data_IF_803656909044
#
_entry.id   IF_803656909044
#
_cell.length_a   1.000
_cell.length_b   1.000
_cell.length_c   1.000
_cell.angle_alpha   90.00
_cell.angle_beta   90.00
_cell.angle_gamma   90.00
#
_symmetry.space_group_name_H-M   'P 1'
#
loop_
_entity.id
_entity.type
_entity.pdbx_description
1 polymer ?
#
# COMPACT_ATOMS: atom_id res chain seq x y z
N UNK A 1 45.62 -17.80 -19.36
CA UNK A 1 45.04 -17.38 -18.08
C UNK A 1 44.07 -15.96 -18.20
N UNK A 2 43.51 -15.58 -19.31
CA UNK A 2 42.48 -14.63 -19.55
C UNK A 2 41.40 -15.20 -19.45
N UNK A 3 40.79 -16.08 -20.25
CA UNK A 3 39.91 -17.09 -19.91
C UNK A 3 39.43 -17.29 -18.15
N UNK A 4 40.13 -18.10 -17.20
CA UNK A 4 39.81 -17.83 -15.96
C UNK A 4 39.39 -16.11 -15.30
N UNK A 5 39.95 -15.59 -15.17
CA UNK A 5 39.69 -14.62 -14.98
C UNK A 5 38.46 -13.90 -15.44
N UNK A 6 37.93 -13.83 -16.79
CA UNK A 6 36.76 -13.87 -17.13
C UNK A 6 35.92 -14.69 -16.13
N UNK A 7 36.08 -16.22 -16.65
CA UNK A 7 34.88 -16.96 -15.79
C UNK A 7 35.01 -16.87 -14.16
N UNK A 8 35.67 -16.11 -13.35
CA UNK A 8 35.67 -15.66 -12.01
C UNK A 8 34.39 -14.47 -11.85
N UNK A 9 35.18 -13.29 -13.02
CA UNK A 9 34.31 -12.33 -12.99
C UNK A 9 32.79 -12.98 -12.97
N UNK A 10 32.80 -13.10 -13.75
CA UNK A 10 31.10 -13.80 -14.42
C UNK A 10 30.55 -14.21 -13.45
N UNK A 11 31.12 -15.30 -12.61
CA UNK A 11 30.25 -15.96 -11.63
C UNK A 11 30.75 -15.32 -10.49
N UNK A 12 31.20 -14.10 -10.21
CA UNK A 12 30.85 -12.86 -9.53
C UNK A 12 29.63 -11.90 -9.53
N UNK A 13 29.93 -11.78 -10.71
CA UNK A 13 28.17 -11.16 -11.15
C UNK A 13 27.25 -11.97 -11.12
N UNK A 14 26.96 -12.75 -11.67
CA UNK A 14 25.97 -13.85 -11.36
C UNK A 14 25.64 -14.28 -10.00
N UNK A 15 26.29 -14.89 -9.34
CA UNK A 15 26.48 -14.40 -7.59
C UNK A 15 25.59 -12.66 -7.21
N UNK A 16 26.26 -12.29 -7.48
CA UNK A 16 25.64 -10.50 -7.02
C UNK A 16 24.44 -10.15 -7.25
N UNK A 17 23.85 -10.85 -8.31
CA UNK A 17 22.30 -10.36 -9.26
C UNK A 17 21.75 -11.25 -8.77
N UNK A 18 22.05 -12.30 -7.68
CA UNK A 18 21.02 -13.57 -7.26
C UNK A 18 20.75 -12.95 -5.76
N UNK A 19 21.90 -12.57 -4.91
CA UNK A 19 21.85 -12.00 -3.88
C UNK A 19 20.90 -10.40 -3.71
N UNK A 20 21.35 -9.51 -5.12
CA UNK A 20 20.29 -8.72 -5.19
C UNK A 20 18.90 -8.54 -5.09
N UNK A 21 18.61 -9.68 -5.83
CA UNK A 21 17.24 -10.27 -6.59
C UNK A 21 16.54 -10.90 -5.15
N UNK A 22 17.34 -11.56 -4.01
CA UNK A 22 16.79 -12.17 -2.80
C UNK A 22 16.61 -10.73 -1.90
N UNK A 23 17.41 -10.17 -1.96
CA UNK A 23 17.25 -9.06 -1.38
C UNK A 23 16.20 -8.03 -1.39
N UNK A 24 15.98 -7.92 -2.58
CA UNK A 24 14.57 -6.85 -3.08
C UNK A 24 13.51 -7.77 -2.62
N UNK A 25 13.56 -9.34 -3.17
CA UNK A 25 12.18 -9.80 -2.55
C UNK A 25 11.80 -10.32 -1.30
N UNK A 26 12.47 -10.43 -0.40
CA UNK A 26 12.56 -10.15 0.91
C UNK A 26 12.22 -9.41 1.44
N UNK A 27 12.81 -7.63 0.60
CA UNK A 27 11.99 -6.44 1.26
C UNK A 27 11.25 -6.38 0.94
N UNK A 28 10.58 -6.43 -0.40
CA UNK A 28 9.24 -6.40 -0.56
C UNK A 28 8.14 -7.55 -0.04
N UNK A 29 8.92 -8.96 0.67
CA UNK A 29 8.08 -9.49 1.20
C UNK A 29 7.82 -9.39 2.76
N UNK A 30 8.76 -8.23 3.32
CA UNK A 30 8.89 -8.20 4.56
C UNK A 30 7.79 -6.55 4.46
N UNK A 31 7.78 -5.83 3.46
CA UNK A 31 7.13 -4.82 4.06
C UNK A 31 5.89 -5.00 3.27
N UNK A 32 5.21 -5.90 2.18
CA UNK A 32 3.76 -5.99 2.40
C UNK A 32 3.22 -7.07 3.14
N UNK A 33 3.93 -7.53 4.15
CA UNK A 33 3.71 -8.21 5.15
C UNK A 33 3.58 -7.24 6.37
N UNK A 34 3.98 -6.44 6.62
CA UNK A 34 4.31 -5.37 7.39
C UNK A 34 3.02 -4.39 6.87
N UNK A 35 2.59 -4.21 6.26
CA UNK A 35 1.76 -3.30 5.50
C UNK A 35 0.21 -4.07 5.93
N UNK A 36 0.27 -5.39 5.18
CA UNK A 36 -0.79 -6.39 5.93
C UNK A 36 -1.35 -5.94 7.21
N UNK A 37 -0.44 -6.28 7.89
CA UNK A 37 -0.39 -6.91 9.61
C UNK A 37 -0.86 -4.99 10.17
N UNK A 38 -0.44 -4.49 9.69
CA UNK A 38 -0.93 -2.65 9.75
C UNK A 38 -2.82 -2.79 9.37
N UNK A 39 -2.89 -3.05 8.16
CA UNK A 39 -4.29 -2.97 7.71
C UNK A 39 -4.93 -3.78 8.55
N UNK A 40 -4.44 -4.88 9.05
CA UNK A 40 -5.38 -5.78 9.29
C UNK A 40 -6.03 -5.11 11.15
N UNK A 41 -5.27 -4.81 11.39
CA UNK A 41 -5.67 -3.39 12.67
C UNK A 41 -6.59 -2.70 12.31
N UNK A 42 -6.74 -2.03 11.29
CA UNK A 42 -7.71 -1.15 10.52
C UNK A 42 -8.80 -1.52 10.62
N UNK A 43 -8.41 -2.75 10.11
CA UNK A 43 -10.01 -3.42 9.25
C UNK A 43 -11.39 -2.90 10.11
N UNK A 44 -11.14 -2.96 11.43
CA UNK A 44 -12.10 -3.13 12.43
C UNK A 44 -12.98 -1.53 12.67
N UNK A 45 -11.49 -0.75 12.41
CA UNK A 45 -12.01 0.69 12.49
C UNK A 45 -12.94 1.40 11.79
N UNK A 46 -13.23 0.42 10.44
CA UNK A 46 -14.06 0.54 9.26
C UNK A 46 -15.61 0.76 9.49
N UNK A 47 -16.18 0.27 10.95
CA UNK A 47 -17.28 0.47 11.40
C UNK A 47 -17.67 1.95 12.02
N UNK A 48 -16.40 2.30 12.70
CA UNK A 48 -16.41 3.72 13.46
C UNK A 48 -16.55 4.89 12.61
N UNK A 49 -16.83 6.24 13.14
CA UNK A 49 -17.15 7.34 12.59
C UNK A 49 -15.53 8.17 12.57
N UNK A 50 -15.04 8.89 11.80
CA UNK A 50 -14.05 9.19 11.44
C UNK A 50 -13.27 10.04 12.42
N UNK A 51 -14.11 11.37 13.83
CA UNK A 51 -13.58 11.37 14.65
C UNK A 51 -12.91 10.09 15.70
N UNK A 52 -13.23 9.46 15.78
CA UNK A 52 -13.44 8.63 16.61
C UNK A 52 -11.78 7.74 16.71
N UNK A 53 -11.62 7.37 14.89
CA UNK A 53 -10.57 6.84 14.68
C UNK A 53 -8.87 7.36 13.83
N UNK A 54 -10.01 8.94 13.32
CA UNK A 54 -8.83 9.69 12.88
C UNK A 54 -7.34 9.39 13.24
N UNK A 55 -7.04 9.85 14.64
CA UNK A 55 -5.73 10.07 15.88
C UNK A 55 -4.97 8.70 15.13
N UNK A 56 -5.70 7.78 15.49
CA UNK A 56 -4.84 6.16 15.04
C UNK A 56 -4.65 5.96 13.34
N UNK A 57 -5.11 6.57 12.78
CA UNK A 57 -5.66 6.35 11.45
C UNK A 57 -3.75 7.21 10.88
N UNK A 58 -3.62 8.53 11.32
CA UNK A 58 -2.95 9.64 11.88
C UNK A 58 -1.66 8.96 12.02
N UNK A 59 -1.60 8.52 12.89
CA UNK A 59 -0.42 7.46 13.86
C UNK A 59 -0.06 6.65 13.51
N UNK A 60 -0.98 5.48 12.65
CA UNK A 60 -0.10 4.32 12.21
C UNK A 60 0.31 4.42 10.20
N UNK A 61 -0.31 5.83 10.00
CA UNK A 61 0.39 6.41 8.78
C UNK A 61 2.03 6.86 8.83
N UNK A 62 1.70 7.35 9.95
CA UNK A 62 3.08 8.26 10.23
C UNK A 62 4.04 7.72 10.41
N UNK A 63 3.81 5.80 11.40
CA UNK A 63 4.86 5.19 11.59
C UNK A 63 5.11 4.31 10.46
N UNK A 64 4.16 4.16 9.54
CA UNK A 64 4.18 3.31 8.21
C UNK A 64 4.98 3.45 6.78
N UNK A 65 5.85 2.71 7.10
CA UNK A 65 7.65 3.17 5.88
C UNK A 65 6.35 3.31 4.26
N UNK A 66 7.17 4.29 4.12
CA UNK A 66 6.20 4.88 2.74
C UNK A 66 4.67 4.93 2.09
N UNK A 67 4.26 4.71 3.88
CA UNK A 67 3.01 5.01 3.49
C UNK A 67 2.56 6.90 3.57
N UNK A 68 1.79 7.11 2.54
CA UNK A 68 1.14 8.43 2.80
C UNK A 68 -0.16 8.76 3.62
N UNK A 69 -0.59 8.07 3.31
CA UNK A 69 -1.78 7.86 4.01
C UNK A 69 -2.90 6.35 3.91
N UNK A 70 -3.18 6.15 4.89
CA UNK A 70 -4.58 5.29 5.24
C UNK A 70 -6.00 6.10 5.36
N UNK A 71 -6.91 4.85 4.26
CA UNK A 71 -8.50 5.62 3.91
C UNK A 71 -8.94 4.52 4.63
N UNK A 72 -10.31 4.64 5.20
CA UNK A 72 -10.98 3.82 5.46
C UNK A 72 -12.15 3.97 4.44
N UNK A 73 -12.79 3.02 4.12
CA UNK A 73 -13.62 2.45 3.29
C UNK A 73 -15.29 2.03 3.81
N UNK A 74 -16.16 2.14 3.51
CA UNK A 74 -17.33 1.93 4.18
C UNK A 74 -18.46 2.22 2.99
N UNK A 75 -19.37 1.31 2.18
CA UNK A 75 -20.08 1.28 1.35
C UNK A 75 -19.98 1.99 0.08
N UNK A 76 -18.13 1.68 -0.72
CA UNK A 76 -17.84 2.22 -1.53
C UNK A 76 -17.47 3.82 -1.36
N UNK A 77 -17.41 4.25 -0.70
CA UNK A 77 -17.09 5.40 -0.18
C UNK A 77 -16.10 5.81 1.24
N UNK A 78 -15.06 6.49 0.53
CA UNK A 78 -14.02 7.33 1.68
C UNK A 78 -14.61 7.42 2.67
N UNK A 79 -14.47 7.35 3.73
CA UNK A 79 -15.18 7.84 4.85
C UNK A 79 -14.02 8.84 6.01
N UNK A 80 -12.83 8.82 5.58
CA UNK A 80 -11.88 8.64 6.63
C UNK A 80 -10.40 9.08 5.72
N UNK A 81 -9.51 9.48 6.37
CA UNK A 81 -8.02 9.93 6.07
C UNK A 81 -7.20 10.10 7.17
N UNK A 82 -6.26 9.72 6.95
CA UNK A 82 -5.55 9.52 8.15
C UNK A 82 -4.48 11.01 7.33
N UNK A 83 -4.14 11.68 6.38
CA UNK A 83 -3.83 12.96 6.10
C UNK A 83 -5.09 13.90 5.73
N UNK A 84 -6.05 13.97 5.35
CA UNK A 84 -7.14 15.21 5.20
C UNK A 84 -8.42 15.06 6.44
N UNK A 85 -8.61 13.48 7.19
CA UNK A 85 -9.51 13.55 7.90
C UNK A 85 -10.87 13.04 7.71
N UNK A 86 -11.97 13.60 8.07
CA UNK A 86 -12.96 12.92 7.32
C UNK A 86 -13.47 13.74 5.86
N UNK A 87 -14.09 12.57 5.16
CA UNK A 87 -14.27 12.74 3.96
C UNK A 87 -15.78 12.07 3.53
N UNK A 88 -16.18 12.51 2.58
CA UNK A 88 -17.32 11.95 2.20
C UNK A 88 -17.49 11.61 0.14
N UNK A 89 -16.40 10.92 0.13
CA UNK A 89 -15.82 10.77 -2.05
C UNK A 89 -16.07 9.34 -2.30
N UNK A 90 -16.52 8.79 -3.23
CA UNK A 90 -16.35 7.97 -4.16
C UNK A 90 -15.39 7.55 -3.84
N UNK A 91 -15.02 5.70 -4.08
CA UNK A 91 -13.54 5.37 -3.99
C UNK A 91 -12.80 5.38 -5.10
N UNK A 92 -13.81 5.48 -6.00
CA UNK A 92 -14.01 5.41 -7.93
C UNK A 92 -13.33 6.88 -8.15
N UNK A 93 -13.68 7.69 -7.38
CA UNK A 93 -13.26 9.25 -8.03
C UNK A 93 -11.50 9.65 -7.31
N UNK A 94 -11.21 8.32 -6.43
CA UNK A 94 -9.73 8.69 -6.08
C UNK A 94 -8.93 7.27 -7.23
N UNK A 95 -9.89 6.07 -7.12
CA UNK A 95 -9.35 5.19 -8.21
C UNK A 95 -10.47 4.63 -9.03
N UNK A 96 -10.18 5.13 -10.43
CA UNK A 96 -10.98 4.46 -11.01
C UNK A 96 -11.43 3.01 -11.48
N UNK A 97 -10.32 2.78 -11.47
CA UNK A 97 -9.94 1.08 -12.18
C UNK A 97 -9.86 0.00 -11.29
N UNK A 98 -10.11 0.20 -10.03
CA UNK A 98 -10.18 -0.75 -8.88
C UNK A 98 -11.04 -1.86 -8.80
N UNK A 99 -10.31 -2.80 -8.75
CA UNK A 99 -11.49 -3.79 -8.51
C UNK A 99 -12.10 -4.14 -7.29
N UNK A 100 -12.49 -3.67 -6.20
CA UNK A 100 -12.91 -3.88 -5.05
C UNK A 100 -13.29 -5.32 -4.55
N UNK A 101 -13.93 -5.89 -5.57
CA UNK A 101 -14.65 -7.32 -5.51
C UNK A 101 -13.74 -8.86 -4.93
N UNK A 102 -12.19 -8.38 -5.26
CA UNK A 102 -11.13 -8.62 -5.16
C UNK A 102 -10.25 -8.19 -3.71
N UNK A 103 -9.96 -9.44 -3.19
CA UNK A 103 -9.68 -9.24 -1.21
C UNK A 103 -8.51 -8.71 -1.22
N UNK A 104 -7.31 -8.70 -2.29
CA UNK A 104 -6.07 -7.56 -2.20
C UNK A 104 -6.52 -6.88 -3.69
N UNK A 105 -5.86 -5.67 -3.79
CA UNK A 105 -5.88 -5.42 -5.01
C UNK A 105 -4.98 -4.06 -5.44
N UNK A 106 -3.51 -3.93 -6.75
CA UNK A 106 -2.85 -2.58 -6.41
C UNK A 106 -2.84 -2.06 -7.72
N UNK A 107 -3.00 -1.07 -7.55
CA UNK A 107 -2.54 -0.37 -8.67
C UNK A 107 -1.22 0.67 -8.51
N UNK A 108 -1.19 1.64 -9.61
CA UNK A 108 0.07 2.84 -9.96
C UNK A 108 -0.62 3.54 -10.34
N UNK A 109 -0.86 5.06 -9.65
CA UNK A 109 -1.13 5.62 -10.48
C UNK A 109 -0.44 7.43 -10.60
N UNK A 110 -0.56 8.08 -11.76
CA UNK A 110 0.40 9.12 -12.13
C UNK A 110 -0.18 9.90 -10.81
N UNK A 111 -0.99 10.20 -10.33
CA UNK A 111 -1.25 10.85 -8.64
C UNK A 111 -2.46 11.05 -8.04
N UNK A 112 -3.07 11.99 -7.13
CA UNK A 112 -4.66 11.51 -6.60
C UNK A 112 -4.42 13.05 -7.02
N UNK A 113 -6.21 13.19 -6.77
CA UNK A 113 -6.90 14.47 -6.44
C UNK A 113 -6.09 15.41 -5.63
N UNK A 114 -5.85 14.84 -4.70
CA UNK A 114 -4.68 15.54 -3.85
C UNK A 114 -3.33 16.45 -4.64
N UNK A 115 -2.72 15.31 -5.05
CA UNK A 115 -1.21 15.19 -5.22
C UNK A 115 -1.11 15.14 -7.02
N UNK A 116 -1.90 15.45 -7.90
CA UNK A 116 -2.10 15.05 -9.13
C UNK A 116 -0.78 15.06 -10.03
N UNK A 117 0.41 15.38 -9.72
CA UNK A 117 1.69 15.21 -10.40
C UNK A 117 2.49 14.88 -9.49
N UNK A 118 2.44 13.79 -8.40
CA UNK A 118 3.00 12.90 -8.02
C UNK A 118 2.88 11.16 -7.67
N UNK A 119 3.40 10.57 -8.74
CA UNK A 119 2.80 9.24 -8.69
C UNK A 119 2.86 8.59 -7.58
N UNK A 120 2.32 7.47 -7.58
CA UNK A 120 1.56 6.50 -6.35
C UNK A 120 1.04 5.31 -6.32
N UNK A 121 2.06 4.25 -5.50
CA UNK A 121 1.09 2.82 -5.51
C UNK A 121 0.22 2.99 -4.62
N UNK A 122 -1.00 2.33 -5.06
CA UNK A 122 -2.35 1.87 -3.99
C UNK A 122 -2.78 1.06 -4.07
N UNK A 123 -2.75 0.45 -2.85
CA UNK A 123 -3.35 -1.05 -2.35
C UNK A 123 -4.78 -1.14 -1.92
N UNK A 124 -5.43 -1.76 -2.19
CA UNK A 124 -6.85 -2.00 -1.45
C UNK A 124 -6.79 -3.36 -0.89
N UNK A 125 -7.09 -3.67 0.78
CA UNK A 125 -7.60 -4.86 1.51
C UNK A 125 -9.31 -4.40 1.76
N UNK A 126 -9.83 -5.55 1.67
CA UNK A 126 -11.22 -6.04 1.02
C UNK A 126 -11.99 -6.50 3.17
N UNK A 127 -12.51 -5.17 3.35
CA UNK A 127 -12.59 -6.62 4.84
C UNK A 127 -13.65 -7.90 4.48
N UNK A 128 -13.38 -8.54 5.32
CA UNK A 128 -13.76 -9.99 5.35
C UNK A 128 -15.71 -10.05 5.84
N UNK A 129 -15.83 -9.28 6.58
CA UNK A 129 -16.94 -8.65 7.78
C UNK A 129 -18.12 -8.23 6.88
N UNK A 130 -17.57 -6.88 6.30
CA UNK A 130 -17.99 -6.01 5.33
C UNK A 130 -18.12 -5.90 4.31
N UNK A 131 -19.13 -5.74 3.32
CA UNK A 131 -19.81 -5.65 2.10
C UNK A 131 -18.88 -4.29 1.44
N UNK A 132 -18.14 -3.84 0.55
CA UNK A 132 -17.86 -2.76 -0.29
C UNK A 132 -17.02 -2.45 0.83
N UNK A 133 -16.46 -2.39 2.10
CA UNK A 133 -15.69 -1.63 2.55
C UNK A 133 -14.52 -2.28 3.31
N UNK A 134 -13.45 -1.75 3.52
CA UNK A 134 -12.23 -1.94 3.57
C UNK A 134 -11.30 -1.05 4.33
N UNK A 135 -9.64 -1.26 3.56
CA UNK A 135 -8.48 -0.43 4.14
C UNK A 135 -7.86 0.25 2.59
N UNK A 136 -8.21 1.27 2.51
CA UNK A 136 -6.96 1.67 1.23
C UNK A 136 -5.51 2.28 1.86
N UNK A 137 -4.70 1.79 1.39
CA UNK A 137 -3.16 2.42 1.28
C UNK A 137 -2.87 3.18 -0.19
N UNK A 138 -2.10 4.70 0.33
CA UNK A 138 -1.68 5.36 -0.32
C UNK A 138 -0.27 5.57 0.08
N UNK A 139 0.76 4.35 -0.92
CA UNK A 139 2.05 4.37 -0.80
C UNK A 139 2.74 4.97 -1.47
N UNK A 140 3.62 5.66 -1.26
CA UNK A 140 5.13 6.55 -2.46
C UNK A 140 5.58 5.01 -3.56
N UNK A 141 5.84 5.46 -4.96
CA UNK A 141 6.40 4.42 -5.81
C UNK A 141 7.83 4.51 -5.72
#
# INVERSE_FOLDING_TARGET
MVACNFFLSWHKRDVKYNTLLSDVQHYLASYFADLKATTDILQPLTINTCQQVGAELTSRAAFSLNVRAFLLIKDKKVFCSSATGAMNMPLQQLVPDIDIRKDVAMAILPGTPMMPNKPTMVIWYRNPLLNDSGVFTIAEY
#
